data_IF_771585013554
#
_entry.id   IF_771585013554
#
_cell.length_a   1.000
_cell.length_b   1.000
_cell.length_c   1.000
_cell.angle_alpha   90.00
_cell.angle_beta   90.00
_cell.angle_gamma   90.00
#
_symmetry.space_group_name_H-M   'P 1'
#
loop_
_entity.id
_entity.type
_entity.pdbx_description
1 polymer ?
#
# COMPACT_ATOMS: atom_id res chain seq x y z
N UNK A 1 3.61 24.31 -84.77
CA UNK A 1 3.18 25.48 -84.26
C UNK A 1 1.92 25.06 -83.21
N UNK A 2 2.25 24.84 -82.19
CA UNK A 2 1.46 25.13 -80.81
C UNK A 2 0.71 22.88 -80.87
N UNK A 3 0.90 22.86 -79.73
CA UNK A 3 0.12 23.39 -78.37
C UNK A 3 0.55 22.58 -77.41
N UNK A 4 0.68 22.89 -76.18
CA UNK A 4 0.56 22.43 -74.10
C UNK A 4 0.74 20.85 -74.11
N UNK A 5 1.98 20.75 -73.46
CA UNK A 5 1.83 20.84 -71.85
C UNK A 5 1.04 20.14 -71.12
N UNK A 6 1.35 18.74 -70.73
CA UNK A 6 1.35 18.36 -69.42
C UNK A 6 1.97 17.00 -69.13
N UNK A 7 2.99 16.97 -68.41
CA UNK A 7 3.00 15.35 -68.15
C UNK A 7 2.24 15.18 -66.61
N UNK A 8 1.56 14.61 -66.75
CA UNK A 8 0.60 13.69 -65.76
C UNK A 8 1.32 12.83 -65.79
N UNK A 9 2.24 12.85 -64.46
CA UNK A 9 2.22 11.63 -63.35
C UNK A 9 1.00 11.36 -63.05
N UNK A 10 0.59 10.30 -63.32
CA UNK A 10 -0.46 8.95 -62.90
C UNK A 10 0.19 8.68 -61.63
N UNK A 11 0.41 9.09 -60.59
CA UNK A 11 1.27 8.93 -59.31
C UNK A 11 -0.11 7.40 -59.12
N UNK A 12 -0.14 6.52 -58.65
CA UNK A 12 -1.09 5.50 -58.46
C UNK A 12 -0.74 5.48 -57.10
N UNK A 13 -1.43 6.59 -56.42
CA UNK A 13 -2.24 6.52 -55.05
C UNK A 13 -3.20 7.11 -55.65
N UNK A 14 -3.89 5.89 -55.53
CA UNK A 14 -5.50 5.39 -55.67
C UNK A 14 -5.55 4.03 -54.76
N UNK A 15 -5.83 3.37 -54.00
CA UNK A 15 -5.86 1.71 -53.50
C UNK A 15 -4.47 0.89 -52.59
N UNK A 16 -5.04 0.87 -51.59
CA UNK A 16 -3.99 -0.24 -50.85
C UNK A 16 -2.66 0.62 -50.18
N UNK A 17 -2.93 1.13 -49.39
CA UNK A 17 -2.47 0.73 -47.71
C UNK A 17 -2.40 2.05 -46.64
N UNK A 18 -3.66 2.25 -45.77
CA UNK A 18 -3.97 3.07 -44.89
C UNK A 18 -3.16 1.84 -43.56
N UNK A 19 -2.07 1.73 -43.25
CA UNK A 19 -1.27 1.02 -42.29
C UNK A 19 -0.24 1.70 -41.32
N UNK A 20 -0.52 3.19 -41.00
CA UNK A 20 0.54 3.47 -40.46
C UNK A 20 0.04 5.14 -39.26
N UNK A 21 -0.94 4.80 -38.97
CA UNK A 21 -1.28 6.17 -38.18
C UNK A 21 -2.13 5.11 -36.90
N UNK A 22 -1.65 4.38 -36.05
CA UNK A 22 -2.42 3.57 -34.90
C UNK A 22 -0.76 2.86 -33.85
N UNK A 23 0.24 3.57 -33.36
CA UNK A 23 1.26 2.94 -32.80
C UNK A 23 1.24 4.29 -31.99
N UNK A 24 0.48 4.82 -31.14
CA UNK A 24 0.51 5.98 -29.87
C UNK A 24 -0.72 5.45 -28.80
N UNK A 25 -0.25 5.32 -27.92
CA UNK A 25 -1.12 4.73 -26.65
C UNK A 25 -1.95 3.35 -26.28
N UNK A 26 -0.80 2.26 -26.27
CA UNK A 26 -0.65 0.92 -25.56
C UNK A 26 0.33 0.86 -25.33
N UNK A 27 1.21 1.63 -24.50
CA UNK A 27 2.62 1.63 -23.53
C UNK A 27 2.55 1.49 -22.16
N UNK A 28 1.37 2.31 -22.03
CA UNK A 28 1.66 2.55 -20.49
C UNK A 28 0.82 2.04 -19.82
N UNK A 29 -0.58 1.64 -19.94
CA UNK A 29 -1.71 0.97 -18.91
C UNK A 29 -1.19 -0.45 -18.76
N UNK A 30 -0.91 -0.93 -19.88
CA UNK A 30 -0.08 -2.98 -19.64
C UNK A 30 0.89 -3.08 -18.76
N UNK A 31 2.05 -1.47 -18.65
CA UNK A 31 3.12 -1.43 -17.92
C UNK A 31 2.76 -1.55 -16.47
N UNK A 32 1.72 -0.51 -16.20
CA UNK A 32 1.31 -0.42 -14.69
C UNK A 32 0.62 -1.39 -14.51
N UNK A 33 -0.44 -2.39 -14.45
CA UNK A 33 -1.07 -3.53 -14.17
C UNK A 33 0.13 -4.55 -13.99
N UNK A 34 0.92 -4.49 -14.89
CA UNK A 34 2.37 -5.61 -14.44
C UNK A 34 3.21 -5.32 -13.44
N UNK A 35 3.50 -4.03 -13.20
CA UNK A 35 3.54 -3.79 -11.71
C UNK A 35 2.70 -3.82 -10.44
N UNK A 36 1.51 -3.41 -10.72
CA UNK A 36 0.59 -3.90 -9.66
C UNK A 36 0.15 -5.29 -9.25
N UNK A 37 0.72 -6.33 -10.33
CA UNK A 37 0.07 -7.74 -10.29
C UNK A 37 1.52 -8.33 -9.15
N UNK A 38 2.53 -7.97 -9.72
CA UNK A 38 3.35 -8.38 -9.28
C UNK A 38 3.70 -7.93 -7.34
N UNK A 39 3.07 -7.33 -7.03
CA UNK A 39 2.45 -6.67 -5.83
C UNK A 39 1.66 -7.48 -4.74
N UNK A 40 1.32 -8.73 -5.38
CA UNK A 40 0.62 -9.87 -4.72
C UNK A 40 1.37 -10.79 -3.50
N UNK A 41 2.61 -10.66 -3.39
CA UNK A 41 3.20 -11.44 -2.51
C UNK A 41 4.19 -10.30 -1.12
N UNK A 42 3.55 -9.13 -0.84
CA UNK A 42 4.62 -8.63 -0.11
C UNK A 42 3.52 -7.61 0.68
N UNK A 43 3.94 -6.73 1.72
CA UNK A 43 2.80 -6.06 2.17
C UNK A 43 4.08 -4.44 2.23
N UNK A 44 3.90 -3.47 1.96
CA UNK A 44 4.67 -2.37 2.51
C UNK A 44 4.92 -2.09 3.92
N UNK A 45 5.66 -1.23 4.47
CA UNK A 45 5.78 -0.60 5.59
C UNK A 45 5.04 0.16 5.86
N UNK A 46 4.09 0.83 6.61
CA UNK A 46 3.40 1.79 7.16
C UNK A 46 3.95 2.82 6.45
N UNK A 47 2.68 4.15 6.61
CA UNK A 47 2.93 5.04 5.32
C UNK A 47 3.79 4.95 4.01
N UNK A 48 3.68 4.19 3.74
CA UNK A 48 4.55 4.27 1.75
C UNK A 48 3.39 4.89 1.10
N UNK A 49 4.06 5.41 0.16
CA UNK A 49 3.48 6.28 -0.16
C UNK A 49 2.77 5.45 -1.73
N UNK A 50 1.83 5.77 -2.67
CA UNK A 50 2.05 4.90 -4.11
C UNK A 50 2.87 3.91 -4.69
N UNK A 51 2.68 2.68 -5.10
CA UNK A 51 4.12 1.77 -5.32
C UNK A 51 4.93 2.41 -6.67
N UNK A 52 3.90 3.34 -7.07
CA UNK A 52 5.11 3.88 -7.90
C UNK A 52 6.24 4.78 -7.65
N UNK A 53 5.49 6.17 -6.75
CA UNK A 53 6.49 6.86 -6.39
C UNK A 53 7.45 6.29 -5.46
N UNK A 54 6.82 5.33 -4.55
CA UNK A 54 7.73 4.58 -3.37
C UNK A 54 8.96 4.03 -4.19
N UNK A 55 9.00 3.24 -5.33
CA UNK A 55 9.89 2.71 -6.25
C UNK A 55 10.88 3.81 -6.86
N UNK A 56 10.64 5.20 -7.30
CA UNK A 56 10.88 6.23 -7.34
C UNK A 56 11.54 7.24 -6.21
N UNK A 57 10.93 6.93 -5.17
CA UNK A 57 12.02 7.59 -4.50
C UNK A 57 12.80 6.74 -3.11
N UNK A 58 12.42 5.58 -3.19
CA UNK A 58 12.90 4.92 -2.23
C UNK A 58 14.69 4.33 -2.67
N UNK A 59 15.53 5.09 -1.88
CA UNK A 59 17.20 4.74 -2.37
C UNK A 59 17.77 3.30 -1.98
N UNK A 60 16.65 2.92 -1.58
CA UNK A 60 17.20 1.15 -1.03
C UNK A 60 18.29 0.98 0.28
N UNK A 61 18.41 2.55 0.75
CA UNK A 61 19.56 2.16 2.14
C UNK A 61 19.06 1.34 2.84
N UNK A 62 17.65 1.16 2.92
CA UNK A 62 18.13 0.11 4.27
C UNK A 62 17.80 0.65 5.67
N UNK A 63 17.34 1.60 6.06
CA UNK A 63 17.55 2.44 7.29
C UNK A 63 15.62 2.37 7.72
N UNK A 64 15.25 1.93 6.98
CA UNK A 64 13.76 1.72 7.75
C UNK A 64 14.38 0.00 8.36
N UNK A 65 14.57 -0.83 7.94
CA UNK A 65 14.55 -1.91 8.04
C UNK A 65 15.05 -2.40 9.61
N UNK A 66 17.03 -1.54 9.18
CA UNK A 66 17.23 -1.27 10.38
C UNK A 66 16.63 -0.38 11.85
N UNK A 67 15.50 0.67 11.75
CA UNK A 67 14.69 0.96 12.80
C UNK A 67 13.78 0.21 13.17
N UNK A 68 13.39 -1.10 12.67
CA UNK A 68 12.32 -1.55 12.86
C UNK A 68 12.79 -2.21 14.20
N UNK A 69 12.22 -2.23 15.55
CA UNK A 69 12.95 -3.03 16.65
C UNK A 69 12.16 -4.08 16.76
N UNK A 70 11.10 -4.70 15.69
CA UNK A 70 10.62 -6.10 15.65
C UNK A 70 10.96 -6.63 14.46
N UNK A 71 11.78 -5.92 13.65
CA UNK A 71 12.20 -7.17 12.86
C UNK A 71 11.41 -7.32 11.76
N UNK A 72 10.34 -7.06 11.69
CA UNK A 72 9.22 -6.99 10.71
C UNK A 72 9.51 -6.90 9.28
N UNK A 73 10.32 -5.80 9.41
CA UNK A 73 10.75 -5.62 7.60
C UNK A 73 12.05 -6.26 6.79
N UNK A 74 12.22 -6.76 5.94
CA UNK A 74 13.19 -7.34 5.12
C UNK A 74 13.20 -6.97 3.53
N UNK A 75 14.71 -6.84 3.02
CA UNK A 75 14.83 -6.54 1.83
C UNK A 75 14.17 -7.37 0.86
N UNK A 76 12.84 -7.15 0.17
CA UNK A 76 12.68 -7.69 -1.41
C UNK A 76 13.61 -8.67 -1.90
N UNK A 77 13.53 -9.74 -2.21
CA UNK A 77 14.50 -10.21 -2.90
C UNK A 77 14.71 -10.35 -4.64
N UNK A 78 15.77 -10.75 -5.63
CA UNK A 78 16.03 -10.48 -6.58
C UNK A 78 14.60 -11.40 -7.13
N UNK A 79 14.37 -12.73 -7.20
CA UNK A 79 13.73 -13.28 -7.85
C UNK A 79 11.95 -12.42 -7.53
N UNK A 80 12.14 -11.85 -7.25
CA UNK A 80 10.49 -11.22 -6.78
C UNK A 80 10.46 -9.52 -7.94
N UNK A 81 11.85 -9.69 -8.63
CA UNK A 81 11.77 -8.80 -9.35
C UNK A 81 12.39 -7.51 -9.72
N UNK A 82 13.14 -7.32 -10.99
CA UNK A 82 14.12 -6.05 -10.51
C UNK A 82 14.02 -5.05 -10.20
N UNK A 83 12.64 -4.38 -10.45
CA UNK A 83 12.19 -2.96 -10.10
C UNK A 83 12.31 -3.00 -8.57
N UNK A 84 11.49 -4.30 -7.94
CA UNK A 84 11.37 -4.14 -6.70
C UNK A 84 12.83 -4.18 -5.45
N UNK A 85 13.54 -5.23 -5.98
CA UNK A 85 14.79 -6.09 -5.54
C UNK A 85 15.44 -4.42 -4.40
N UNK A 86 15.97 -5.06 -3.48
CA UNK A 86 16.45 -3.98 -2.31
C UNK A 86 15.19 -3.06 -1.19
N UNK A 87 13.69 -3.18 -2.01
CA UNK A 87 13.49 -2.26 -1.61
C UNK A 87 12.66 -3.28 0.01
N UNK A 88 11.91 -2.20 0.41
CA UNK A 88 11.51 -2.90 2.51
C UNK A 88 10.19 -2.88 1.74
N UNK A 89 9.77 -4.41 2.27
CA UNK A 89 8.69 -5.44 2.63
C UNK A 89 8.35 -5.74 3.71
N UNK A 90 7.52 -6.53 4.21
CA UNK A 90 6.79 -7.11 5.40
C UNK A 90 6.24 -8.49 4.87
N UNK A 91 6.51 -9.48 6.20
CA UNK A 91 5.92 -10.43 6.10
C UNK A 91 5.26 -10.95 7.19
N UNK A 92 3.52 -10.09 6.76
CA UNK A 92 2.56 -10.02 7.78
C UNK A 92 2.13 -11.69 8.19
N UNK A 93 2.08 -12.32 7.14
CA UNK A 93 1.26 -13.51 7.83
C UNK A 93 2.52 -14.33 8.76
N UNK A 94 3.59 -14.21 8.65
CA UNK A 94 4.80 -14.99 9.79
C UNK A 94 5.22 -13.82 10.82
N UNK A 95 4.96 -12.65 10.65
CA UNK A 95 5.41 -11.49 11.78
C UNK A 95 5.08 -10.33 11.86
N UNK A 96 3.62 -10.05 13.06
CA UNK A 96 2.96 -9.12 12.95
C UNK A 96 3.78 -7.40 12.84
N UNK A 97 3.25 -6.56 12.57
CA UNK A 97 3.62 -4.79 12.70
C UNK A 97 2.77 -4.40 14.13
N UNK A 98 3.65 -4.12 15.05
CA UNK A 98 3.69 -3.42 16.39
C UNK A 98 2.84 -2.53 16.33
N UNK A 99 2.48 -1.18 15.11
CA UNK A 99 2.39 -0.32 15.14
C UNK A 99 2.73 1.02 16.32
N UNK A 100 4.17 0.78 16.04
CA UNK A 100 5.12 1.50 17.23
C UNK A 100 4.63 3.16 17.24
N UNK A 101 4.67 3.32 18.58
CA UNK A 101 4.00 4.82 18.96
C UNK A 101 4.79 5.99 18.38
N UNK A 102 5.97 5.92 18.30
CA UNK A 102 6.98 6.50 16.76
C UNK A 102 7.36 6.26 16.07
N UNK A 103 6.97 5.55 15.45
CA UNK A 103 6.80 5.02 13.68
C UNK A 103 8.36 5.07 12.90
N UNK A 104 9.72 4.51 13.38
CA UNK A 104 10.66 4.49 14.21
C UNK A 104 11.41 3.78 12.27
N UNK A 105 10.95 3.11 11.50
CA UNK A 105 10.32 2.93 10.11
C UNK A 105 10.28 4.16 9.18
N UNK A 106 9.54 4.82 9.42
CA UNK A 106 8.99 6.16 8.84
C UNK A 106 9.82 7.12 8.81
N UNK A 107 10.25 7.33 10.37
CA UNK A 107 11.03 8.51 10.89
C UNK A 107 12.58 8.39 10.63
N UNK A 108 13.04 7.17 9.95
CA UNK A 108 14.15 6.65 9.41
C UNK A 108 14.32 7.10 8.06
N UNK A 109 13.25 7.54 7.35
CA UNK A 109 12.57 6.95 5.85
C UNK A 109 13.36 8.67 5.38
N UNK A 110 14.45 8.95 4.82
CA UNK A 110 14.86 10.56 4.41
C UNK A 110 14.46 10.65 3.03
N UNK A 111 14.50 9.63 2.13
CA UNK A 111 13.71 9.71 1.04
C UNK A 111 12.19 10.44 1.09
N UNK A 112 11.58 9.81 1.49
CA UNK A 112 10.30 9.79 2.09
C UNK A 112 9.32 9.41 1.46
N UNK A 113 10.15 7.91 0.82
CA UNK A 113 9.35 7.23 0.62
C UNK A 113 7.90 6.09 1.53
N UNK A 114 8.42 6.51 2.71
CA UNK A 114 7.64 6.35 3.71
C UNK A 114 7.14 7.83 4.36
N UNK A 115 6.22 8.12 4.20
CA UNK A 115 6.19 9.45 4.78
C UNK A 115 4.88 9.52 5.31
N UNK A 116 4.41 10.66 6.96
CA UNK A 116 3.31 10.76 7.21
C UNK A 116 2.57 12.08 5.63
N UNK A 117 0.90 11.97 6.22
CA UNK A 117 0.65 12.89 5.07
C UNK A 117 0.54 14.42 6.10
N UNK A 118 0.68 15.37 5.19
CA UNK A 118 0.78 16.48 5.35
C UNK A 118 -0.74 17.07 6.27
N UNK A 119 -0.51 17.67 6.78
CA UNK A 119 -1.34 18.44 7.91
C UNK A 119 -1.45 19.59 7.16
N UNK A 120 -2.64 19.10 6.25
CA UNK A 120 -3.42 20.65 5.87
C UNK A 120 -3.09 21.73 6.76
N UNK A 121 -1.75 22.86 6.47
CA UNK A 121 -2.37 24.29 7.03
C UNK A 121 -3.88 24.83 7.15
N UNK A 122 -4.51 24.57 8.31
CA UNK A 122 -5.90 24.83 8.89
C UNK A 122 -5.77 26.51 8.10
N UNK A 123 -6.53 26.84 6.91
CA UNK A 123 -6.90 27.94 6.08
C UNK A 123 -7.73 28.09 6.75
N UNK A 124 -7.66 28.91 8.21
CA UNK A 124 -8.83 29.45 8.97
C UNK A 124 -8.30 30.76 9.90
N UNK A 125 -8.16 31.76 9.11
CA UNK A 125 -8.27 33.33 9.59
C UNK A 125 -7.94 33.08 10.77
N UNK A 126 -6.55 33.45 11.40
CA UNK A 126 -6.47 34.55 12.02
C UNK A 126 -5.47 35.43 11.17
N UNK A 127 -6.11 37.07 11.01
CA UNK A 127 -4.66 38.06 10.33
C UNK A 127 -4.09 38.28 11.60
N UNK A 128 -2.95 38.21 11.18
CA UNK A 128 -1.55 38.67 11.99
C UNK A 128 -1.64 39.30 12.22
N UNK A 129 -1.31 39.89 14.40
CA UNK A 129 -1.08 41.30 14.50
C UNK A 129 0.18 41.96 13.77
N UNK A 130 0.01 42.87 12.89
CA UNK A 130 1.09 43.59 12.42
C UNK A 130 1.80 44.03 13.51
N UNK A 131 2.83 43.19 14.26
CA UNK A 131 3.96 43.90 14.80
C UNK A 131 5.17 44.17 14.15
N UNK A 132 5.12 45.43 13.61
CA UNK A 132 6.64 46.15 13.11
C UNK A 132 7.71 46.07 13.72
N UNK A 133 8.92 45.13 13.36
CA UNK A 133 9.89 45.26 14.27
C UNK A 133 10.39 44.03 15.14
N UNK A 134 10.19 43.27 14.01
CA UNK A 134 11.45 41.45 14.41
C UNK A 134 11.52 40.77 13.36
N UNK A 135 12.91 40.89 12.76
CA UNK A 135 12.90 39.88 11.42
C UNK A 135 13.25 38.44 11.77
N UNK A 136 13.09 37.68 11.79
CA UNK A 136 13.18 36.29 11.86
C UNK A 136 14.44 36.00 11.41
N UNK A 137 15.53 35.61 12.21
CA UNK A 137 16.94 35.27 12.17
C UNK A 137 16.76 33.80 10.96
N UNK A 138 17.93 33.88 10.11
CA UNK A 138 17.60 32.63 8.79
C UNK A 138 18.06 31.84 8.95
N UNK A 139 17.64 30.97 10.64
CA UNK A 139 18.49 29.61 10.86
C UNK A 139 16.92 28.84 11.59
N UNK A 140 16.19 28.28 11.05
CA UNK A 140 15.18 27.31 11.62
C UNK A 140 15.13 26.61 10.93
N UNK A 141 15.34 25.22 10.54
CA UNK A 141 15.19 23.88 9.88
C UNK A 141 14.01 23.77 9.93
N UNK A 142 13.10 23.74 8.78
CA UNK A 142 11.16 23.47 8.80
C UNK A 142 11.08 22.04 9.16
N UNK A 143 12.56 21.17 9.63
CA UNK A 143 12.08 19.54 9.71
C UNK A 143 11.80 19.16 10.79
N UNK A 144 11.83 20.10 11.95
CA UNK A 144 12.02 19.43 13.52
C UNK A 144 10.69 19.94 14.33
N UNK A 145 9.37 20.08 13.88
CA UNK A 145 8.02 20.26 15.10
C UNK A 145 7.09 18.95 14.35
N UNK A 146 7.57 17.83 14.51
CA UNK A 146 6.40 16.78 14.38
C UNK A 146 5.60 17.14 15.39
N UNK A 147 4.86 18.11 15.99
CA UNK A 147 4.11 17.71 17.43
C UNK A 147 3.10 16.98 17.98
N UNK A 148 3.27 16.11 17.00
CA UNK A 148 2.43 14.73 17.80
C UNK A 148 2.61 13.77 15.96
N UNK A 149 2.87 11.84 16.51
CA UNK A 149 2.78 10.95 16.01
C UNK A 149 1.88 10.66 15.58
N UNK A 150 1.48 10.20 14.60
CA UNK A 150 -0.27 9.52 14.39
C UNK A 150 -0.01 8.55 15.21
N UNK A 151 -1.72 8.64 15.45
CA UNK A 151 -2.10 6.93 16.13
C UNK A 151 -2.47 5.84 14.98
N UNK A 152 -2.23 4.35 15.88
CA UNK A 152 -2.36 2.91 14.92
C UNK A 152 -3.57 2.97 13.90
N UNK A 153 -4.77 3.87 14.72
CA UNK A 153 -5.79 4.13 13.39
C UNK A 153 -5.61 5.11 12.39
N UNK A 154 -4.81 6.01 12.40
CA UNK A 154 -4.39 6.64 11.30
C UNK A 154 -3.46 6.22 10.12
N UNK A 155 -2.71 4.67 10.99
CA UNK A 155 -2.21 4.59 9.35
C UNK A 155 -2.55 3.89 8.45
N UNK A 156 -2.60 4.25 7.18
CA UNK A 156 -3.27 3.93 6.00
C UNK A 156 -3.30 2.38 6.06
N UNK A 157 -4.17 1.78 4.85
CA UNK A 157 -4.19 0.42 5.09
C UNK A 157 -3.06 -0.23 4.02
N UNK A 158 -1.86 -1.09 5.08
CA UNK A 158 -1.11 -1.99 4.20
C UNK A 158 -1.85 -2.70 3.41
N UNK A 159 -2.59 -3.49 4.02
CA UNK A 159 -3.33 -5.11 3.66
C UNK A 159 -4.52 -4.67 4.43
N UNK A 160 -5.36 -5.94 4.21
CA UNK A 160 -6.56 -6.31 5.09
C UNK A 160 -6.25 -7.52 5.29
N UNK A 161 -7.23 -8.34 6.75
CA UNK A 161 -7.38 -8.97 7.36
C UNK A 161 -8.38 -9.86 7.13
N UNK A 162 -8.66 -10.91 6.54
CA UNK A 162 -9.64 -11.61 6.90
C UNK A 162 -9.55 -12.92 7.68
N UNK A 163 -10.78 -13.54 8.12
CA UNK A 163 -11.13 -14.55 9.01
C UNK A 163 -11.32 -15.98 8.24
N UNK A 164 -10.77 -16.44 8.01
CA UNK A 164 -10.95 -18.00 7.30
C UNK A 164 -12.18 -18.93 8.17
N UNK A 165 -13.38 -19.19 7.61
CA UNK A 165 -14.46 -19.71 8.75
C UNK A 165 -14.10 -21.04 8.55
N UNK A 166 -13.41 -21.94 7.76
CA UNK A 166 -13.15 -23.24 8.04
C UNK A 166 -12.46 -23.64 8.57
N UNK A 167 -11.47 -22.51 8.79
CA UNK A 167 -9.93 -23.20 9.87
C UNK A 167 -10.33 -22.48 10.71
N UNK A 168 -11.15 -21.40 11.24
CA UNK A 168 -11.08 -21.21 12.63
C UNK A 168 -12.58 -21.93 13.42
N UNK A 169 -11.27 -22.16 15.00
CA UNK A 169 -12.23 -22.85 15.87
C UNK A 169 -13.35 -22.33 16.57
N UNK A 170 -13.65 -21.38 16.24
CA UNK A 170 -14.87 -20.71 16.55
C UNK A 170 -16.28 -20.96 16.08
N UNK A 171 -15.61 -21.04 14.60
CA UNK A 171 -16.59 -21.56 13.58
C UNK A 171 -17.29 -23.17 13.63
N UNK A 172 -16.07 -23.86 14.05
CA UNK A 172 -16.14 -25.49 13.88
C UNK A 172 -16.80 -25.47 15.13
N UNK A 173 -16.39 -24.85 16.41
CA UNK A 173 -17.18 -25.59 17.91
C UNK A 173 -16.49 -26.03 18.76
N UNK A 174 -14.80 -25.30 18.79
CA UNK A 174 -14.55 -25.15 19.93
C UNK A 174 -14.28 -23.77 20.06
N UNK A 175 -14.60 -23.58 21.59
CA UNK A 175 -14.39 -22.23 21.72
C UNK A 175 -12.91 -21.95 21.60
N UNK A 176 -12.58 -20.83 21.03
CA UNK A 176 -11.12 -20.00 20.61
C UNK A 176 -11.06 -18.59 21.01
N UNK A 177 -10.21 -18.06 22.20
CA UNK A 177 -10.39 -16.68 22.40
C UNK A 177 -8.52 -15.77 21.61
N UNK A 178 -8.29 -16.91 21.12
CA UNK A 178 -6.41 -16.65 21.16
C UNK A 178 -6.61 -15.18 20.67
N UNK A 179 -7.32 -14.47 18.88
CA UNK A 179 -6.78 -13.16 18.72
C UNK A 179 -7.79 -12.17 19.52
N UNK A 180 -8.27 -12.64 20.68
CA UNK A 180 -9.66 -11.77 21.92
C UNK A 180 -8.09 -10.66 22.48
N UNK A 181 -8.58 -9.28 21.76
CA UNK A 181 -7.84 -7.94 22.22
C UNK A 181 -6.03 -8.14 21.46
N UNK A 182 -5.73 -9.06 20.26
CA UNK A 182 -5.04 -8.75 19.69
C UNK A 182 -5.09 -7.81 18.61
N UNK A 183 -5.93 -6.59 18.39
CA UNK A 183 -6.20 -5.61 17.82
C UNK A 183 -6.09 -4.57 18.34
N UNK A 184 -4.47 -3.64 17.61
CA UNK A 184 -4.66 -2.45 18.32
C UNK A 184 -5.72 -1.35 18.07
N UNK A 185 -6.55 -1.42 17.39
CA UNK A 185 -7.40 -0.94 16.33
C UNK A 185 -8.73 -1.06 17.26
N UNK A 186 -9.50 -0.33 17.91
CA UNK A 186 -10.78 -0.42 18.27
C UNK A 186 -11.66 -0.84 17.22
N UNK A 187 -13.02 -1.41 17.62
CA UNK A 187 -13.67 -2.00 17.26
C UNK A 187 -13.51 -2.73 15.86
N UNK A 188 -12.38 -2.75 15.41
CA UNK A 188 -11.71 -3.41 14.01
C UNK A 188 -11.78 -4.73 14.08
N UNK A 189 -11.79 -5.74 15.07
CA UNK A 189 -12.12 -7.14 15.64
C UNK A 189 -13.01 -7.32 16.15
N UNK A 190 -13.87 -7.63 15.71
CA UNK A 190 -15.00 -7.68 16.89
C UNK A 190 -15.95 -9.33 17.17
N UNK A 191 -16.59 -9.41 18.04
CA UNK A 191 -16.82 -10.90 18.18
C UNK A 191 -18.12 -10.73 18.88
N UNK A 192 -18.84 -11.69 18.00
CA UNK A 192 -20.19 -11.92 17.68
C UNK A 192 -21.00 -13.02 17.93
N UNK A 193 -21.60 -13.69 19.43
CA UNK A 193 -21.67 -15.31 19.43
C UNK A 193 -20.51 -16.40 19.24
N UNK A 194 -19.50 -15.50 20.16
CA UNK A 194 -17.99 -15.97 20.20
C UNK A 194 -17.47 -16.15 18.66
N UNK A 195 -17.56 -15.72 17.49
CA UNK A 195 -17.16 -15.72 16.59
C UNK A 195 -16.53 -14.64 16.08
N UNK A 196 -14.77 -14.54 16.04
CA UNK A 196 -14.68 -13.24 15.22
C UNK A 196 -14.75 -12.84 13.80
N UNK A 197 -14.73 -11.48 13.92
CA UNK A 197 -14.88 -10.62 12.36
C UNK A 197 -14.05 -9.61 12.10
N UNK A 198 -13.59 -9.51 11.23
CA UNK A 198 -12.95 -8.29 10.69
C UNK A 198 -13.77 -7.15 10.05
N UNK A 199 -13.52 -5.62 10.36
CA UNK A 199 -14.25 -4.95 9.56
C UNK A 199 -12.69 -3.98 8.55
N UNK A 200 -12.92 -4.15 7.64
CA UNK A 200 -12.28 -3.96 6.39
C UNK A 200 -11.75 -3.06 6.48
N UNK A 201 -13.03 -1.87 6.70
CA UNK A 201 -13.08 -0.42 6.67
C UNK A 201 -11.91 0.42 7.52
N UNK A 202 -11.54 -0.82 8.76
CA UNK A 202 -10.80 0.10 9.72
C UNK A 202 -9.02 -0.95 9.89
N UNK A 203 -9.43 -2.24 9.69
CA UNK A 203 -8.15 -2.54 9.38
C UNK A 203 -7.13 -2.13 8.51
N UNK A 204 -6.06 -1.99 8.97
CA UNK A 204 -5.06 -1.39 8.38
C UNK A 204 -3.89 -2.76 8.00
N UNK A 205 -4.08 -3.81 8.59
CA UNK A 205 -3.16 -5.16 7.83
C UNK A 205 -1.66 -4.94 8.54
N UNK A 206 -2.22 -5.01 10.13
CA UNK A 206 -0.75 -5.11 11.04
C UNK A 206 -0.69 -6.46 11.21
N UNK A 207 -1.27 -8.00 11.94
CA UNK A 207 -1.37 -9.05 11.51
C UNK A 207 -1.30 -9.68 12.97
N UNK A 208 -1.45 -8.63 13.87
CA UNK A 208 -1.00 -8.97 15.55
C UNK A 208 -2.31 -10.23 15.66
N UNK A 209 -3.45 -10.23 14.67
CA UNK A 209 -4.45 -11.43 14.76
C UNK A 209 -3.79 -12.58 14.53
N UNK A 210 -2.96 -12.41 12.97
CA UNK A 210 -2.38 -13.63 12.46
C UNK A 210 -1.69 -14.29 13.66
N UNK A 211 -0.51 -13.37 14.27
CA UNK A 211 0.24 -13.94 15.21
C UNK A 211 -0.06 -14.75 16.30
N UNK A 212 -1.47 -13.85 16.45
CA UNK A 212 -2.31 -14.41 18.28
C UNK A 212 -3.03 -16.12 17.77
N UNK A 213 -3.33 -15.75 16.47
CA UNK A 213 -3.50 -16.79 16.00
C UNK A 213 -3.16 -18.47 16.39
N UNK A 214 -3.71 -19.18 16.67
CA UNK A 214 -3.37 -20.80 17.22
C UNK A 214 -3.38 -21.97 16.69
N UNK A 215 -4.30 -21.88 15.41
CA UNK A 215 -4.24 -22.94 14.44
C UNK A 215 -3.61 -22.80 13.23
N UNK A 216 -3.06 -24.40 12.93
CA UNK A 216 -2.39 -24.50 11.56
C UNK A 216 -3.14 -25.36 10.70
N UNK A 217 -3.32 -24.46 9.41
CA UNK A 217 -3.37 -23.43 9.16
C UNK A 217 -3.32 -22.27 9.87
N UNK A 218 -3.29 -20.85 9.93
CA UNK A 218 -3.91 -20.03 10.59
C UNK A 218 -5.16 -19.84 9.61
N UNK A 219 -5.99 -18.99 10.64
CA UNK A 219 -7.32 -18.90 10.22
C UNK A 219 -7.78 -17.68 9.82
N UNK A 220 -6.78 -16.58 9.78
CA UNK A 220 -6.70 -15.39 10.29
C UNK A 220 -5.54 -15.24 8.51
N UNK A 221 -6.12 -14.76 7.60
CA UNK A 221 -5.00 -14.25 6.57
C UNK A 221 -5.31 -12.54 6.57
N UNK A 222 -3.66 -12.27 6.16
CA UNK A 222 -3.56 -10.84 5.89
C UNK A 222 -3.21 -10.53 4.20
N UNK A 223 -3.25 -9.79 3.57
CA UNK A 223 -3.10 -9.74 2.07
C UNK A 223 -3.95 -8.79 1.39
N UNK A 224 -3.27 -8.73 -0.01
CA UNK A 224 -4.13 -7.44 -1.09
C UNK A 224 -5.27 -8.52 -1.49
N UNK A 225 -6.80 -7.92 -0.83
CA UNK A 225 -7.57 -8.99 -1.30
C UNK A 225 -8.86 -8.05 -2.67
N UNK A 226 -8.34 -8.51 -3.98
CA UNK A 226 -9.38 -8.24 -5.02
C UNK A 226 -10.98 -8.22 -4.79
N UNK A 227 -11.48 -8.10 -5.72
CA UNK A 227 -13.07 -8.11 -5.89
C UNK A 227 -13.87 -9.23 -6.45
N UNK A 228 -12.55 -10.41 -6.62
CA UNK A 228 -13.24 -11.69 -6.75
C UNK A 228 -12.58 -12.30 -5.39
N UNK A 229 -11.79 -12.21 -4.55
CA UNK A 229 -11.86 -12.93 -3.40
C UNK A 229 -12.70 -12.52 -1.97
N UNK A 230 -13.57 -12.12 -2.43
CA UNK A 230 -14.98 -12.07 -1.59
C UNK A 230 -15.87 -13.31 -1.54
N UNK A 231 -15.61 -14.37 -2.12
CA UNK A 231 -16.96 -15.53 -2.59
C UNK A 231 -16.18 -16.65 -2.65
N UNK A 232 -15.68 -16.75 -1.29
CA UNK A 232 -15.03 -18.25 -0.52
C UNK A 232 -15.80 -19.02 0.45
N UNK A 233 -16.65 -18.36 0.88
CA UNK A 233 -17.60 -18.61 2.26
C UNK A 233 -19.55 -19.30 2.03
N UNK A 234 -19.42 -19.82 0.53
CA UNK A 234 -20.91 -19.81 -0.09
C UNK A 234 -20.64 -21.18 -1.33
N UNK A 235 -19.99 -22.21 -1.24
CA UNK A 235 -20.17 -23.43 -1.50
C UNK A 235 -20.17 -24.96 -0.88
N UNK A 236 -21.00 -24.76 0.82
CA UNK A 236 -21.55 -26.08 1.16
C UNK A 236 -22.09 -26.65 0.44
N UNK A 237 -22.00 -27.43 -0.99
CA UNK A 237 -22.86 -28.30 -1.69
C UNK A 237 -22.66 -29.82 -1.05
N UNK A 238 -23.67 -30.04 -0.02
CA UNK A 238 -24.64 -31.04 0.24
C UNK A 238 -25.13 -32.40 -1.04
N UNK A 239 -24.47 -33.33 -0.73
CA UNK A 239 -24.73 -34.50 -1.77
C UNK A 239 -26.21 -34.60 -2.03
#
# INVERSE_FOLDING_TARGET
MSDQSKTQLMDRRSFFKSSFSKIADIGSEHALKKVEHNAKGWIRPPFAINELDFLLNCSRCGECIKACPHQVIFELPLHRGTVAVATPAMDIPNKACELCCDWPCVTACKDKALAFPAKQPELERAEPPIVEGAFPDEQADPATHIESFPAANQCPPMAIARVNTDLCMPYSGPECGACFGSCPIENTLTWHNEKPSIKVDTCVGCGQCVQACITMPKAIEVGHFGPADSQSTETGQIS
#
